data_IF_512507891028
#
_entry.id   IF_512507891028
#
_cell.length_a   1.000
_cell.length_b   1.000
_cell.length_c   1.000
_cell.angle_alpha   90.00
_cell.angle_beta   90.00
_cell.angle_gamma   90.00
#
_symmetry.space_group_name_H-M   'P 1'
#
loop_
_entity.id
_entity.type
_entity.pdbx_description
1 polymer ?
#
# COMPACT_ATOMS: atom_id res chain seq x y z
N UNK A 1 -13.44 -17.88 14.52
CA UNK A 1 -14.42 -17.68 15.36
C UNK A 1 -15.80 -16.81 15.46
N UNK A 2 -17.24 -16.64 15.47
CA UNK A 2 -17.92 -16.24 14.98
C UNK A 2 -18.45 -15.45 16.42
N UNK A 3 -17.96 -14.18 16.99
CA UNK A 3 -18.03 -13.40 17.82
C UNK A 3 -19.58 -13.13 17.91
N UNK A 4 -20.14 -13.73 19.34
CA UNK A 4 -21.37 -13.62 19.83
C UNK A 4 -21.64 -12.35 19.90
N UNK A 5 -22.33 -11.47 19.20
CA UNK A 5 -23.03 -10.49 19.60
C UNK A 5 -23.51 -10.12 20.55
N UNK A 6 -22.61 -9.08 21.41
CA UNK A 6 -23.51 -8.75 22.78
C UNK A 6 -24.67 -8.32 22.37
N UNK A 7 -25.80 -8.48 23.43
CA UNK A 7 -27.39 -7.76 22.93
C UNK A 7 -27.50 -6.65 23.17
N UNK A 8 -26.65 -5.76 22.93
CA UNK A 8 -26.42 -4.45 23.33
C UNK A 8 -26.60 -3.52 22.09
N UNK A 9 -27.47 -2.94 22.42
CA UNK A 9 -27.93 -1.72 21.08
C UNK A 9 -28.63 -0.58 21.17
N UNK A 10 -28.46 0.49 20.31
CA UNK A 10 -29.01 2.01 20.98
C UNK A 10 -30.58 1.47 20.09
N UNK A 11 -31.18 1.74 20.78
CA UNK A 11 -32.75 1.85 20.47
C UNK A 11 -33.28 3.96 20.67
N UNK A 12 -33.86 3.97 19.44
CA UNK A 12 -34.37 5.29 19.71
C UNK A 12 -35.81 5.80 19.74
N UNK A 13 -36.25 6.08 20.76
CA UNK A 13 -37.65 5.69 21.51
C UNK A 13 -38.49 7.63 20.86
N UNK A 14 -39.59 7.89 20.39
CA UNK A 14 -39.79 8.71 20.48
C UNK A 14 -40.64 8.90 21.68
N UNK A 15 -40.56 10.16 22.57
CA UNK A 15 -41.46 10.60 23.52
C UNK A 15 -42.39 11.86 23.13
N UNK A 16 -43.63 11.78 23.34
CA UNK A 16 -44.50 12.78 22.98
C UNK A 16 -44.98 13.72 24.54
N UNK A 17 -44.52 14.78 24.73
CA UNK A 17 -44.69 15.26 25.93
C UNK A 17 -45.29 16.99 25.63
N UNK A 18 -46.60 16.89 25.56
CA UNK A 18 -47.50 18.08 25.42
C UNK A 18 -47.33 18.16 24.30
N UNK A 19 -47.07 19.04 23.04
CA UNK A 19 -47.40 19.29 21.45
C UNK A 19 -45.63 18.82 20.83
N UNK A 20 -44.71 18.18 21.40
CA UNK A 20 -43.38 18.43 21.11
C UNK A 20 -43.23 17.12 21.36
N UNK A 21 -42.24 16.39 20.01
CA UNK A 21 -41.66 15.01 19.83
C UNK A 21 -40.45 15.09 20.57
N UNK A 22 -40.28 13.98 21.51
CA UNK A 22 -38.55 14.35 22.47
C UNK A 22 -38.23 12.86 21.67
N UNK A 23 -36.96 12.84 20.70
CA UNK A 23 -36.24 11.26 20.22
C UNK A 23 -35.19 11.62 21.56
N UNK A 24 -35.19 10.19 22.19
CA UNK A 24 -34.40 9.52 23.06
C UNK A 24 -33.55 8.92 23.05
N UNK A 25 -32.58 8.50 22.95
CA UNK A 25 -31.37 7.37 22.72
C UNK A 25 -31.43 6.69 23.75
N UNK A 26 -31.58 5.56 23.96
CA UNK A 26 -31.18 4.51 25.07
C UNK A 26 -30.23 3.58 24.54
N UNK A 27 -29.26 3.36 25.20
CA UNK A 27 -28.49 1.96 25.49
C UNK A 27 -28.96 0.75 25.98
N UNK A 28 -29.20 0.12 25.13
CA UNK A 28 -30.21 -1.46 25.31
C UNK A 28 -29.82 -2.61 25.37
N UNK A 29 -29.90 -3.34 26.45
CA UNK A 29 -29.67 -4.93 26.75
C UNK A 29 -30.44 -5.60 25.94
N UNK A 30 -30.22 -7.02 25.35
CA UNK A 30 -31.40 -7.34 24.99
C UNK A 30 -30.99 -8.60 25.54
N UNK A 31 -31.53 -9.92 26.64
CA UNK A 31 -31.09 -11.04 27.06
C UNK A 31 -32.33 -12.26 26.83
N UNK A 32 -32.41 -13.40 26.92
CA UNK A 32 -33.42 -13.95 27.15
C UNK A 32 -33.67 -14.46 28.45
N UNK A 33 -34.65 -14.61 29.30
CA UNK A 33 -35.01 -15.10 30.72
C UNK A 33 -36.15 -16.45 30.29
N UNK A 34 -36.16 -17.35 30.68
CA UNK A 34 -37.45 -18.37 30.31
C UNK A 34 -38.21 -18.31 29.29
N UNK A 35 -37.83 -18.44 28.39
CA UNK A 35 -37.83 -18.24 26.61
C UNK A 35 -37.94 -16.94 26.06
N UNK A 36 -38.59 -15.69 26.73
CA UNK A 36 -38.96 -14.55 26.48
C UNK A 36 -37.50 -14.16 25.88
N UNK A 37 -37.82 -12.84 25.71
CA UNK A 37 -36.52 -12.09 25.07
C UNK A 37 -36.78 -10.69 26.48
N UNK A 38 -36.03 -10.20 27.09
CA UNK A 38 -36.03 -9.27 27.96
C UNK A 38 -35.48 -8.09 27.69
N UNK A 39 -35.51 -6.43 27.50
CA UNK A 39 -34.79 -5.89 27.49
C UNK A 39 -34.71 -5.31 28.72
N UNK A 40 -33.25 -4.58 28.78
CA UNK A 40 -32.54 -3.84 30.17
C UNK A 40 -31.95 -2.58 29.10
N UNK A 41 -32.43 -1.19 30.14
CA UNK A 41 -31.79 -0.31 29.71
C UNK A 41 -30.32 -0.32 30.45
N UNK A 42 -29.56 0.01 30.11
CA UNK A 42 -27.46 -0.06 30.58
C UNK A 42 -27.79 1.84 30.57
N UNK A 43 -27.76 2.81 29.71
CA UNK A 43 -27.70 4.37 29.69
C UNK A 43 -28.35 4.85 29.02
N UNK A 44 -28.96 6.08 28.85
CA UNK A 44 -29.60 7.08 28.29
C UNK A 44 -28.44 7.82 27.73
N UNK A 45 -28.63 7.85 26.49
CA UNK A 45 -27.51 8.60 25.11
C UNK A 45 -27.94 9.72 24.52
N UNK A 46 -29.31 10.16 25.08
CA UNK A 46 -30.15 11.36 24.65
C UNK A 46 -29.17 12.95 24.52
N UNK A 47 -28.45 13.05 25.60
CA UNK A 47 -27.49 14.15 25.61
C UNK A 47 -25.61 14.03 24.95
N UNK A 48 -25.85 12.75 24.13
CA UNK A 48 -24.88 13.01 22.98
C UNK A 48 -25.43 13.58 21.99
N UNK A 49 -24.28 14.45 21.05
CA UNK A 49 -24.43 14.62 19.81
C UNK A 49 -24.97 13.74 18.71
N UNK A 50 -25.68 13.58 17.87
CA UNK A 50 -26.26 12.71 17.03
C UNK A 50 -24.89 12.02 16.00
N UNK A 51 -24.04 12.77 15.87
CA UNK A 51 -22.43 12.12 15.27
C UNK A 51 -22.31 11.26 16.22
N UNK A 52 -21.48 11.32 17.68
CA UNK A 52 -21.22 10.81 18.90
C UNK A 52 -22.34 9.37 18.29
N UNK A 53 -23.56 9.26 18.18
CA UNK A 53 -24.22 8.27 18.28
C UNK A 53 -24.06 7.59 16.93
N UNK A 54 -24.01 8.15 15.72
CA UNK A 54 -23.89 7.03 14.63
C UNK A 54 -22.48 6.66 15.16
N UNK A 55 -21.22 7.17 15.42
CA UNK A 55 -19.84 6.10 15.60
C UNK A 55 -20.32 5.07 16.88
N UNK A 56 -21.14 5.65 17.49
CA UNK A 56 -21.07 4.33 18.61
C UNK A 56 -22.23 2.92 18.07
N UNK A 57 -22.91 3.52 17.05
CA UNK A 57 -24.23 2.41 16.13
C UNK A 57 -23.09 1.41 15.64
N UNK A 58 -22.26 2.11 14.99
CA UNK A 58 -21.47 1.27 13.99
C UNK A 58 -19.92 0.78 14.66
N UNK A 59 -19.78 1.02 16.13
CA UNK A 59 -18.88 -0.22 16.78
C UNK A 59 -19.52 -1.04 17.36
N UNK A 60 -21.21 -0.76 17.65
CA UNK A 60 -21.93 -2.06 18.34
C UNK A 60 -22.13 -2.95 17.39
N UNK A 61 -22.16 -2.21 16.14
CA UNK A 61 -22.53 -3.63 15.12
C UNK A 61 -21.52 -4.49 14.22
N UNK A 62 -20.36 -4.36 14.87
CA UNK A 62 -18.91 -4.93 15.26
C UNK A 62 -18.25 -4.48 13.61
N UNK A 63 -18.24 -3.53 13.24
CA UNK A 63 -17.39 -2.29 11.90
C UNK A 63 -16.15 -2.30 12.71
N UNK A 64 -15.21 -2.33 12.06
CA UNK A 64 -13.75 -2.14 12.97
C UNK A 64 -13.83 -0.52 12.12
N UNK A 65 -13.34 0.33 12.67
CA UNK A 65 -13.47 1.87 13.23
C UNK A 65 -11.68 2.29 13.03
N UNK A 66 -11.25 2.80 11.95
CA UNK A 66 -10.03 3.30 11.61
C UNK A 66 -10.18 5.00 11.71
N UNK A 67 -9.40 5.44 12.50
CA UNK A 67 -9.28 6.94 12.37
C UNK A 67 -8.99 7.27 11.44
N UNK A 68 -9.56 8.65 10.97
CA UNK A 68 -9.59 9.15 9.39
C UNK A 68 -8.27 9.75 9.12
N UNK A 69 -7.20 9.89 10.27
CA UNK A 69 -6.03 10.04 10.35
C UNK A 69 -5.05 9.07 10.23
N UNK A 70 -5.67 7.83 10.34
CA UNK A 70 -4.78 6.84 10.04
C UNK A 70 -4.88 5.79 8.36
N UNK A 71 -5.73 6.49 7.64
CA UNK A 71 -6.17 5.90 6.97
C UNK A 71 -6.04 6.68 5.27
N UNK A 72 -5.29 7.85 5.79
CA UNK A 72 -4.35 8.37 4.38
C UNK A 72 -3.33 9.29 5.24
N UNK A 73 -2.00 8.71 5.45
CA UNK A 73 -0.88 9.62 5.60
C UNK A 73 0.10 9.16 4.62
N UNK A 74 -0.01 10.05 3.55
CA UNK A 74 1.51 10.13 2.61
C UNK A 74 2.18 10.25 3.30
N UNK A 75 2.99 9.62 3.58
CA UNK A 75 4.48 9.43 4.64
C UNK A 75 5.37 10.20 3.41
N UNK A 76 5.15 9.66 2.05
CA UNK A 76 6.61 9.92 1.05
C UNK A 76 5.88 10.27 -0.05
N UNK A 77 5.75 10.86 -0.78
CA UNK A 77 5.44 11.02 -2.15
C UNK A 77 6.99 10.53 -3.49
N UNK A 78 7.20 9.72 -4.01
CA UNK A 78 8.65 9.55 -4.85
C UNK A 78 7.63 9.97 -6.51
N UNK A 79 8.44 10.66 -7.13
CA UNK A 79 8.29 10.65 -8.81
C UNK A 79 8.39 9.46 -9.11
N UNK A 80 7.51 8.94 -10.03
CA UNK A 80 7.18 7.68 -10.60
C UNK A 80 7.47 7.87 -12.40
N UNK A 81 6.76 8.82 -12.89
CA UNK A 81 6.30 8.53 -14.31
C UNK A 81 7.63 9.02 -14.93
N UNK A 82 8.95 9.08 -15.02
CA UNK A 82 10.20 9.40 -15.85
C UNK A 82 10.79 8.19 -15.16
N UNK A 83 10.54 7.49 -14.37
CA UNK A 83 11.08 5.95 -14.23
C UNK A 83 10.20 4.94 -15.02
N UNK A 84 9.23 4.61 -14.80
CA UNK A 84 8.53 3.82 -15.82
C UNK A 84 8.37 4.35 -16.83
N UNK A 85 8.17 5.30 -17.86
CA UNK A 85 8.60 5.61 -18.90
C UNK A 85 10.25 4.92 -19.53
N UNK A 86 11.23 4.90 -18.71
CA UNK A 86 12.59 4.86 -19.66
C UNK A 86 12.78 3.03 -19.00
N UNK A 87 11.51 2.39 -17.84
CA UNK A 87 11.61 0.83 -17.89
C UNK A 87 10.95 0.38 -18.53
N UNK A 88 10.03 1.17 -19.09
CA UNK A 88 8.70 0.34 -20.17
C UNK A 88 9.57 0.52 -21.28
N UNK A 89 10.62 1.90 -21.77
CA UNK A 89 11.09 1.84 -23.01
C UNK A 89 12.17 0.73 -22.72
N UNK A 90 12.74 0.28 -21.79
CA UNK A 90 14.48 -0.76 -21.83
C UNK A 90 13.72 -2.29 -21.95
N UNK A 91 12.03 -2.41 -21.47
CA UNK A 91 11.48 -3.74 -22.10
C UNK A 91 10.84 -3.66 -23.40
N UNK A 92 10.40 -2.52 -23.74
CA UNK A 92 10.19 -2.72 -25.10
C UNK A 92 11.35 -2.81 -26.06
N UNK A 93 12.66 -2.67 -25.88
CA UNK A 93 14.00 -3.14 -26.32
C UNK A 93 14.14 -4.31 -26.02
N UNK A 94 13.95 -4.80 -24.74
CA UNK A 94 14.07 -6.37 -24.66
C UNK A 94 16.11 -6.18 -24.30
N UNK A 95 15.93 -5.11 -23.08
CA UNK A 95 17.40 -5.03 -22.43
C UNK A 95 17.26 -5.90 -21.39
N UNK A 96 16.42 -6.29 -20.41
CA UNK A 96 15.98 -7.02 -19.74
C UNK A 96 16.65 -8.23 -19.98
N UNK A 97 15.89 -9.35 -21.43
CA UNK A 97 16.12 -10.50 -21.62
C UNK A 97 17.93 -10.37 -22.70
N UNK A 98 18.10 -9.67 -23.18
CA UNK A 98 19.46 -9.25 -23.28
C UNK A 98 20.51 -9.28 -22.83
N UNK A 99 20.62 -8.84 -21.14
CA UNK A 99 21.29 -8.90 -19.84
C UNK A 99 21.12 -10.51 -19.78
N UNK A 100 20.37 -10.81 -19.19
CA UNK A 100 19.92 -12.52 -18.66
C UNK A 100 18.47 -13.01 -18.44
N UNK A 101 18.41 -14.15 -19.51
CA UNK A 101 16.94 -14.91 -19.34
C UNK A 101 16.26 -14.96 -18.28
N UNK A 102 16.84 -14.98 -16.87
CA UNK A 102 16.19 -15.36 -15.50
C UNK A 102 16.66 -14.01 -14.96
N UNK A 103 15.59 -13.81 -14.13
CA UNK A 103 15.63 -12.81 -12.85
C UNK A 103 17.14 -12.53 -11.85
N UNK A 104 17.60 -11.75 -11.65
CA UNK A 104 18.60 -11.70 -10.71
C UNK A 104 19.27 -10.36 -10.21
N UNK A 105 19.73 -10.71 -9.10
CA UNK A 105 19.85 -9.09 -8.38
C UNK A 105 20.88 -8.10 -9.53
N UNK A 106 21.68 -9.00 -10.09
CA UNK A 106 22.99 -8.27 -10.73
C UNK A 106 21.95 -7.50 -12.12
N UNK A 107 21.13 -8.53 -12.50
CA UNK A 107 20.47 -7.97 -13.52
C UNK A 107 19.43 -6.89 -12.88
N UNK A 108 18.82 -6.87 -12.24
CA UNK A 108 18.35 -5.86 -11.39
C UNK A 108 18.55 -4.42 -10.92
N UNK A 109 20.25 -4.47 -10.45
CA UNK A 109 21.04 -3.63 -10.67
C UNK A 109 21.85 -2.74 -11.28
N UNK A 110 22.28 -3.68 -12.71
CA UNK A 110 22.67 -3.29 -13.67
C UNK A 110 21.12 -2.12 -14.74
N UNK A 111 19.94 -2.99 -14.84
CA UNK A 111 19.26 -2.18 -15.13
C UNK A 111 18.96 -1.31 -14.15
N UNK A 112 19.32 -0.90 -13.11
CA UNK A 112 19.15 0.41 -12.39
C UNK A 112 19.86 1.21 -12.66
N UNK A 113 21.20 0.75 -13.36
CA UNK A 113 22.42 1.94 -13.21
C UNK A 113 22.18 2.38 -14.53
N UNK A 114 21.57 1.49 -15.63
CA UNK A 114 21.59 1.90 -17.35
C UNK A 114 20.21 2.71 -17.26
N UNK A 115 19.06 2.73 -16.51
CA UNK A 115 18.02 3.64 -16.09
C UNK A 115 18.33 4.81 -15.09
N UNK A 116 19.20 5.15 -14.26
CA UNK A 116 19.84 6.17 -13.49
C UNK A 116 20.89 7.01 -14.50
N UNK A 117 21.80 5.94 -15.30
CA UNK A 117 22.32 6.66 -16.31
C UNK A 117 21.65 7.97 -17.11
N UNK A 118 20.54 7.41 -17.89
CA UNK A 118 19.33 8.09 -18.53
C UNK A 118 18.74 9.03 -17.95
N UNK A 119 18.53 9.09 -16.85
CA UNK A 119 17.51 9.99 -15.72
C UNK A 119 18.08 11.28 -15.61
N UNK A 120 18.96 10.36 -14.58
CA UNK A 120 20.05 11.61 -13.98
C UNK A 120 21.26 10.86 -13.42
N UNK A 121 22.12 11.24 -14.22
CA UNK A 121 23.78 10.94 -14.24
C UNK A 121 24.86 11.32 -12.78
N UNK A 122 25.07 10.03 -12.30
CA UNK A 122 25.75 10.31 -11.02
C UNK A 122 26.90 8.93 -10.85
N UNK A 123 27.74 9.34 -9.56
CA UNK A 123 28.52 8.27 -9.75
C UNK A 123 27.70 7.48 -8.89
N UNK A 124 28.77 6.16 -8.42
CA UNK A 124 28.29 4.60 -8.44
C UNK A 124 27.16 4.98 -6.79
N UNK A 125 28.13 6.12 -5.83
CA UNK A 125 27.70 6.30 -4.89
C UNK A 125 26.63 7.04 -4.67
N UNK A 126 26.49 7.76 -5.57
CA UNK A 126 25.27 8.43 -6.10
C UNK A 126 24.38 8.42 -6.63
N UNK A 127 24.22 7.13 -7.11
CA UNK A 127 23.34 6.04 -7.85
C UNK A 127 22.48 5.61 -6.61
N UNK A 128 23.09 4.83 -5.95
CA UNK A 128 23.06 4.51 -4.83
C UNK A 128 21.99 4.93 -4.17
N UNK A 129 22.20 6.26 -3.67
CA UNK A 129 21.60 7.17 -2.84
C UNK A 129 20.46 7.92 -3.46
N UNK A 130 20.25 7.92 -4.99
CA UNK A 130 19.19 8.39 -5.72
C UNK A 130 17.89 7.10 -6.07
N UNK A 131 18.34 6.13 -5.23
CA UNK A 131 17.30 4.86 -5.74
C UNK A 131 16.01 5.14 -4.50
N UNK A 132 16.89 5.85 -3.27
CA UNK A 132 15.75 6.07 -2.03
C UNK A 132 14.98 7.45 -2.61
N UNK A 133 15.45 8.23 -3.33
CA UNK A 133 14.83 9.40 -4.16
C UNK A 133 13.57 9.55 -5.09
N UNK A 134 13.09 8.08 -5.70
CA UNK A 134 12.73 8.22 -6.41
C UNK A 134 12.02 6.42 -6.17
N UNK A 135 10.82 6.26 -7.55
CA UNK A 135 10.53 4.85 -7.38
C UNK A 135 11.46 3.52 -7.71
N UNK A 136 12.75 4.05 -8.54
CA UNK A 136 13.50 3.34 -9.51
C UNK A 136 13.70 1.97 -8.58
N UNK A 137 13.99 2.15 -7.23
CA UNK A 137 15.02 1.60 -6.53
C UNK A 137 13.69 0.20 -6.05
N UNK A 138 12.25 0.75 -5.74
CA UNK A 138 11.18 -0.29 -5.58
C UNK A 138 10.84 -1.22 -6.50
N UNK A 139 10.80 -0.21 -7.57
CA UNK A 139 10.17 -0.99 -9.15
C UNK A 139 11.51 -2.71 -9.11
N UNK A 140 12.46 -2.07 -9.17
CA UNK A 140 13.49 -3.03 -9.37
C UNK A 140 14.18 -3.76 -7.96
N UNK A 141 13.54 -3.80 -7.21
CA UNK A 141 13.39 -4.48 -5.98
C UNK A 141 15.23 -4.03 -5.49
N UNK A 142 15.79 -3.16 -5.48
CA UNK A 142 17.29 -2.94 -4.92
C UNK A 142 17.11 -1.73 -4.50
N UNK A 143 16.72 -1.17 -3.48
CA UNK A 143 16.53 -0.47 -2.42
C UNK A 143 17.16 -0.26 -1.56
N UNK A 144 17.44 -1.38 -1.27
CA UNK A 144 18.73 -1.76 -0.13
C UNK A 144 20.33 -2.08 -0.34
N UNK A 145 20.41 -1.82 -2.32
CA UNK A 145 21.93 -2.09 -2.66
C UNK A 145 22.90 -1.13 -2.39
N UNK A 146 24.29 -1.35 -2.15
CA UNK A 146 24.79 -0.49 -1.76
C UNK A 146 26.12 -0.20 -2.62
N UNK A 147 27.25 0.47 -3.14
CA UNK A 147 27.97 0.53 -3.83
C UNK A 147 29.37 -0.12 -4.41
N UNK A 148 28.99 -1.44 -3.14
CA UNK A 148 30.28 -2.71 -3.77
C UNK A 148 29.47 -3.42 -4.68
N UNK A 149 27.58 -3.67 -4.25
CA UNK A 149 27.15 -4.57 -5.23
C UNK A 149 27.03 -3.59 -6.43
N UNK A 150 27.07 -2.50 -6.85
CA UNK A 150 27.27 -2.14 -8.09
C UNK A 150 28.52 -2.40 -8.74
N UNK A 151 29.61 -2.33 -7.64
CA UNK A 151 31.16 -3.09 -8.51
C UNK A 151 30.53 -4.18 -8.77
N UNK A 152 30.55 -5.29 -8.18
CA UNK A 152 30.31 -6.65 -8.40
C UNK A 152 28.86 -7.17 -9.41
N UNK A 153 27.93 -6.25 -10.05
CA UNK A 153 26.99 -6.21 -10.75
C UNK A 153 27.94 -5.55 -12.38
N UNK A 154 28.50 -4.74 -12.05
CA UNK A 154 29.62 -4.52 -13.77
C UNK A 154 30.38 -5.71 -13.50
N UNK A 155 31.18 -6.16 -12.86
CA UNK A 155 32.02 -6.95 -12.94
C UNK A 155 31.59 -8.76 -13.70
N UNK A 156 29.86 -8.58 -13.18
CA UNK A 156 29.03 -10.06 -13.54
C UNK A 156 28.51 -9.01 -14.94
N UNK A 157 28.57 -7.57 -15.42
CA UNK A 157 28.51 -7.56 -16.97
C UNK A 157 29.50 -7.98 -17.53
N UNK A 158 30.60 -7.29 -17.51
CA UNK A 158 31.93 -7.39 -17.96
C UNK A 158 32.16 -9.00 -18.28
N UNK A 159 31.80 -9.94 -17.70
CA UNK A 159 31.85 -11.80 -17.82
C UNK A 159 30.80 -11.99 -18.64
N UNK A 160 29.63 -11.38 -18.69
CA UNK A 160 28.60 -11.26 -19.97
C UNK A 160 28.69 -10.84 -20.87
N UNK A 161 29.81 -10.01 -21.42
CA UNK A 161 29.75 -9.12 -22.46
C UNK A 161 29.91 -10.12 -23.67
N UNK A 162 30.39 -10.88 -24.02
CA UNK A 162 30.83 -11.60 -25.39
C UNK A 162 28.97 -12.63 -25.76
N UNK A 163 28.84 -12.88 -24.77
CA UNK A 163 27.12 -13.24 -24.78
C UNK A 163 26.01 -11.96 -24.72
N UNK A 164 26.09 -10.81 -24.60
CA UNK A 164 25.30 -9.86 -24.78
C UNK A 164 25.91 -9.68 -26.40
N UNK A 165 27.14 -9.39 -26.55
CA UNK A 165 27.78 -8.70 -27.87
C UNK A 165 26.88 -9.60 -28.96
N UNK A 166 27.16 -10.63 -28.67
CA UNK A 166 27.02 -12.07 -29.86
C UNK A 166 25.16 -11.69 -29.94
N UNK A 167 24.36 -11.59 -29.05
CA UNK A 167 23.10 -11.31 -29.38
C UNK A 167 22.73 -10.53 -29.60
N UNK A 168 23.48 -8.81 -29.59
CA UNK A 168 23.39 -8.11 -30.19
C UNK A 168 23.68 -8.20 -31.56
N UNK A 169 24.62 -8.46 -31.94
CA UNK A 169 24.81 -8.80 -33.44
C UNK A 169 23.99 -9.66 -34.07
N UNK A 170 23.37 -11.01 -34.00
CA UNK A 170 22.40 -11.67 -33.97
C UNK A 170 21.27 -10.94 -34.67
N UNK A 171 20.68 -10.13 -33.58
CA UNK A 171 19.56 -9.22 -33.63
C UNK A 171 19.65 -7.78 -34.77
N UNK A 172 21.05 -7.64 -35.51
CA UNK A 172 21.28 -5.96 -36.32
C UNK A 172 21.64 -7.04 -37.45
N UNK A 173 22.43 -8.01 -37.52
CA UNK A 173 22.59 -8.61 -38.79
C UNK A 173 21.97 -9.53 -39.23
N UNK A 174 20.90 -9.66 -39.01
CA UNK A 174 19.51 -10.53 -39.22
C UNK A 174 18.26 -9.62 -40.09
N UNK A 175 18.54 -8.65 -40.42
CA UNK A 175 17.73 -7.68 -41.17
C UNK A 175 18.11 -7.67 -42.35
#
# INVERSE_FOLDING_TARGET
>A
MKSKSSGIHIATVNKKYKDKVYKCHLLRRSYREDGKVKSETIANLSMLPDEVLAVLKLSLSGESMVPARDVSKAVITLPCGHVRAVLGMMQKLGIPELLASRDSRQRSLVLGMIAERVLSPKSKLGTVRSWTSSTLGAELGIEDADADELYEALDWLLSSQPRIEKKLAGRHLSE
#
